data_IF_347285148003
#
_entry.id   IF_347285148003
#
_cell.length_a   1.000
_cell.length_b   1.000
_cell.length_c   1.000
_cell.angle_alpha   90.00
_cell.angle_beta   90.00
_cell.angle_gamma   90.00
#
_symmetry.space_group_name_H-M   'P 1'
#
loop_
_entity.id
_entity.type
_entity.pdbx_description
1 polymer ?
#
# COMPACT_ATOMS: atom_id res chain seq x y z
N UNK A 1 21.03 -2.45 12.97
CA UNK A 1 19.96 -3.21 12.29
C UNK A 1 19.28 -2.61 11.34
N UNK A 2 19.29 -2.92 10.05
CA UNK A 2 17.78 -2.37 9.09
C UNK A 2 16.47 -2.74 9.42
N UNK A 3 15.76 -1.80 9.70
CA UNK A 3 14.36 -1.85 9.82
C UNK A 3 13.38 -2.92 8.87
N UNK A 4 12.70 -3.48 9.00
CA UNK A 4 12.21 -4.10 8.22
C UNK A 4 11.22 -2.85 7.45
N UNK A 5 11.08 -3.57 6.02
CA UNK A 5 10.43 -2.31 4.93
C UNK A 5 9.10 -3.30 4.47
N UNK A 6 7.65 -2.68 4.62
CA UNK A 6 6.50 -3.59 4.52
C UNK A 6 5.77 -3.00 3.08
N UNK A 7 6.25 -2.11 2.67
CA UNK A 7 5.74 -1.16 1.39
C UNK A 7 7.09 -0.91 0.68
N UNK A 8 7.62 -1.71 0.47
CA UNK A 8 9.69 -1.35 -0.79
C UNK A 8 8.61 -1.24 -2.36
N UNK A 9 7.98 -1.93 -2.59
CA UNK A 9 7.49 -1.94 -3.74
C UNK A 9 6.30 -0.70 -4.02
N UNK A 10 5.65 0.02 -3.43
CA UNK A 10 4.40 1.11 -3.50
C UNK A 10 5.78 2.46 -3.36
N UNK A 11 6.93 2.33 -2.21
CA UNK A 11 7.67 3.25 -2.31
C UNK A 11 8.56 3.68 -3.49
N UNK A 12 8.84 2.94 -4.23
CA UNK A 12 9.75 2.73 -5.40
C UNK A 12 9.30 3.16 -6.57
N UNK A 13 7.82 2.55 -6.56
CA UNK A 13 6.82 2.64 -7.78
C UNK A 13 6.69 4.19 -7.56
N UNK A 14 6.39 4.75 -6.20
CA UNK A 14 5.50 6.22 -6.49
C UNK A 14 6.78 7.27 -6.95
N UNK A 15 8.10 6.84 -6.46
CA UNK A 15 9.24 7.58 -6.51
C UNK A 15 9.44 7.90 -7.83
N UNK A 16 9.53 6.34 -8.53
CA UNK A 16 9.33 6.59 -10.24
C UNK A 16 8.49 7.15 -10.80
N UNK A 17 7.11 7.22 -10.65
CA UNK A 17 5.97 7.78 -10.83
C UNK A 17 5.94 9.19 -10.24
N UNK A 18 6.74 9.89 -9.92
CA UNK A 18 6.83 11.27 -9.41
C UNK A 18 5.68 11.27 -8.09
N UNK A 19 5.05 10.68 -7.70
CA UNK A 19 4.07 10.58 -6.90
C UNK A 19 3.81 11.17 -5.49
N UNK A 20 4.75 11.91 -5.47
CA UNK A 20 4.78 12.49 -3.67
C UNK A 20 3.97 12.18 -2.47
N UNK A 21 2.73 12.50 -3.31
CA UNK A 21 1.52 12.50 -1.79
C UNK A 21 1.32 10.94 -1.52
N UNK A 22 1.33 10.03 -2.69
CA UNK A 22 1.37 8.49 -1.94
C UNK A 22 2.67 8.17 -1.49
N UNK A 23 4.17 8.74 -2.35
CA UNK A 23 4.65 8.36 -1.07
C UNK A 23 5.09 8.30 0.31
N UNK A 24 5.10 10.16 0.19
CA UNK A 24 4.05 10.23 2.10
C UNK A 24 3.83 9.35 2.81
N UNK A 25 2.28 9.23 2.00
CA UNK A 25 1.24 7.96 2.65
C UNK A 25 1.94 6.92 3.07
N UNK A 26 2.92 6.18 1.71
CA UNK A 26 3.35 4.93 1.85
C UNK A 26 4.63 4.90 3.47
N UNK A 27 5.15 5.75 2.97
CA UNK A 27 6.18 6.31 4.06
C UNK A 27 5.39 6.07 5.41
N UNK A 28 4.22 6.74 5.86
CA UNK A 28 3.93 7.22 6.71
C UNK A 28 3.02 5.50 7.26
N UNK A 29 2.15 4.89 6.42
CA UNK A 29 1.63 3.27 6.54
C UNK A 29 3.43 2.54 6.80
N UNK A 30 4.09 2.52 6.27
CA UNK A 30 5.08 1.68 6.74
C UNK A 30 5.77 1.66 7.80
N UNK A 31 5.93 2.55 8.41
CA UNK A 31 6.24 2.88 9.52
C UNK A 31 5.42 2.56 10.92
N UNK A 32 4.49 2.38 10.51
CA UNK A 32 2.63 2.28 11.24
C UNK A 32 3.01 0.52 11.41
N UNK A 33 2.92 0.35 9.80
CA UNK A 33 3.32 -1.27 9.85
C UNK A 33 4.74 -1.91 10.51
N UNK A 34 6.14 -1.20 10.43
CA UNK A 34 6.73 -1.66 11.75
C UNK A 34 6.69 -1.51 12.96
N UNK A 35 5.83 -0.68 13.63
CA UNK A 35 5.46 -0.63 14.64
C UNK A 35 4.51 -1.48 15.28
N UNK A 36 2.78 -1.93 14.18
CA UNK A 36 2.31 -2.57 14.97
C UNK A 36 2.92 -4.05 15.01
N UNK A 37 4.00 -4.28 13.85
CA UNK A 37 4.63 -5.67 13.78
C UNK A 37 5.33 -6.13 14.62
N UNK A 38 5.92 -4.95 15.39
CA UNK A 38 6.84 -5.37 16.51
C UNK A 38 6.13 -5.64 17.80
N UNK A 39 4.65 -4.81 18.09
CA UNK A 39 3.78 -5.47 19.15
C UNK A 39 3.38 -6.83 18.78
N UNK A 40 3.00 -7.27 18.13
CA UNK A 40 2.49 -8.97 17.14
C UNK A 40 4.17 -9.61 17.87
N UNK A 41 5.38 -9.44 17.52
CA UNK A 41 6.84 -10.08 17.73
C UNK A 41 6.51 -10.16 19.59
N UNK A 42 6.32 -8.95 20.01
CA UNK A 42 6.14 -8.96 21.48
C UNK A 42 4.87 -9.88 21.98
N UNK A 43 4.19 -10.30 21.37
CA UNK A 43 3.04 -11.07 21.89
C UNK A 43 2.16 -9.65 22.70
N UNK A 44 2.26 -8.94 22.47
CA UNK A 44 1.17 -7.05 22.98
C UNK A 44 0.15 -7.17 21.71
N UNK A 45 -0.85 -6.24 22.51
CA UNK A 45 -2.27 -5.78 21.60
C UNK A 45 -1.83 -4.97 20.91
N UNK A 46 -1.65 -5.10 19.64
CA UNK A 46 -1.42 -4.30 18.46
C UNK A 46 -2.37 -3.70 17.65
N UNK A 47 -3.61 -3.89 18.04
CA UNK A 47 -5.24 -3.03 17.88
C UNK A 47 -4.74 -1.68 18.35
N UNK A 48 -3.83 -1.09 18.52
CA UNK A 48 -3.76 0.53 18.62
C UNK A 48 -2.86 1.00 17.99
N UNK A 49 -2.14 0.21 16.65
CA UNK A 49 -0.86 0.93 16.12
C UNK A 49 -1.53 1.57 14.75
N UNK A 50 -2.99 2.12 14.78
CA UNK A 50 -3.55 3.24 13.98
C UNK A 50 -3.34 3.17 12.74
N UNK A 51 -2.88 1.57 12.18
CA UNK A 51 -2.37 0.97 10.77
C UNK A 51 -4.13 1.68 9.48
N UNK A 52 -4.74 0.62 9.95
CA UNK A 52 -6.05 0.81 8.68
C UNK A 52 -5.98 2.49 8.52
N UNK A 53 -6.24 3.07 9.29
CA UNK A 53 -6.26 4.52 9.19
C UNK A 53 -5.03 4.86 7.82
N UNK A 54 -3.62 4.64 8.25
CA UNK A 54 -2.79 4.59 7.67
C UNK A 54 -3.13 4.04 5.76
N UNK A 55 -3.50 2.71 6.08
CA UNK A 55 -3.61 2.14 4.88
C UNK A 55 -5.03 2.68 3.78
N UNK A 56 -6.16 3.58 4.48
CA UNK A 56 -6.84 4.13 3.85
C UNK A 56 -6.82 5.37 3.31
N UNK A 57 -6.09 6.06 4.30
CA UNK A 57 -5.11 7.37 3.46
C UNK A 57 -4.42 7.17 2.17
N UNK A 58 -3.28 6.06 2.48
CA UNK A 58 -3.36 5.47 1.43
C UNK A 58 -3.35 5.19 0.52
N UNK A 59 -4.44 4.51 0.40
CA UNK A 59 -5.24 4.07 -0.69
C UNK A 59 -6.17 5.16 -1.75
N UNK A 60 -6.66 6.20 -0.13
CA UNK A 60 -7.00 7.55 -1.33
C UNK A 60 -6.09 8.32 -1.94
N UNK A 61 -4.95 8.60 -1.23
CA UNK A 61 -4.25 9.05 -1.76
C UNK A 61 -3.68 8.70 -3.25
N UNK A 62 -3.53 7.09 -3.25
CA UNK A 62 -3.65 6.42 -4.78
C UNK A 62 -4.46 6.69 -5.56
N UNK A 63 -5.46 6.61 -5.59
CA UNK A 63 -6.50 6.54 -5.71
C UNK A 63 -6.84 7.77 -6.63
N UNK A 64 -6.61 9.02 -6.38
CA UNK A 64 -6.21 10.55 -6.56
C UNK A 64 -5.15 10.61 -7.92
N UNK A 65 -4.40 9.98 -7.37
CA UNK A 65 -3.12 9.74 -8.48
C UNK A 65 -3.38 9.57 -9.49
N UNK A 66 -3.52 7.84 -9.13
CA UNK A 66 -3.90 7.26 -10.52
C UNK A 66 -5.67 7.70 -11.17
N UNK A 67 -5.90 8.38 -10.72
CA UNK A 67 -7.37 8.74 -11.48
C UNK A 67 -8.45 8.23 -10.96
N UNK A 68 -9.57 8.59 -10.02
CA UNK A 68 -10.68 8.07 -9.33
C UNK A 68 -11.11 7.38 -10.48
N UNK A 69 -11.71 8.19 -11.56
CA UNK A 69 -12.48 7.24 -12.37
C UNK A 69 -11.85 5.78 -13.06
N UNK A 70 -10.52 5.48 -13.22
CA UNK A 70 -9.58 4.65 -13.71
C UNK A 70 -9.70 3.57 -12.45
N UNK A 71 -9.22 4.10 -11.25
CA UNK A 71 -8.90 3.57 -9.71
C UNK A 71 -10.39 2.65 -9.34
N UNK A 72 -11.85 3.06 -9.82
CA UNK A 72 -13.25 2.58 -9.40
C UNK A 72 -13.45 1.59 -10.73
N UNK A 73 -13.28 1.85 -12.25
CA UNK A 73 -13.09 0.78 -13.13
C UNK A 73 -12.24 -0.03 -13.69
N UNK A 74 -11.14 0.54 -14.51
CA UNK A 74 -10.47 -0.78 -15.03
C UNK A 74 -9.21 -0.67 -14.34
N UNK A 75 -9.22 -0.05 -13.09
CA UNK A 75 -8.11 -0.42 -11.66
C UNK A 75 -8.95 -1.12 -10.74
N UNK A 76 -10.11 -1.47 -11.13
CA UNK A 76 -11.20 -2.33 -9.83
C UNK A 76 -10.54 -3.84 -9.66
N UNK A 77 -9.47 -4.10 -10.22
CA UNK A 77 -8.85 -5.72 -9.88
C UNK A 77 -8.27 -5.33 -8.73
N UNK A 78 -6.94 -4.38 -9.09
CA UNK A 78 -6.11 -3.90 -8.31
C UNK A 78 -6.75 -3.51 -6.66
N UNK A 79 -7.58 -2.96 -7.04
CA UNK A 79 -8.47 -1.98 -5.79
C UNK A 79 -9.03 -3.29 -5.15
N UNK A 80 -9.67 -4.71 -5.73
CA UNK A 80 -10.06 -6.00 -5.15
C UNK A 80 -8.73 -6.77 -4.22
N UNK A 81 -7.64 -6.79 -5.05
CA UNK A 81 -6.46 -6.85 -4.07
C UNK A 81 -5.88 -6.36 -3.27
N UNK A 82 -6.03 -4.99 -2.96
CA UNK A 82 -5.55 -3.85 -2.01
C UNK A 82 -6.73 -4.72 -0.61
N UNK A 83 -8.21 -4.22 -0.94
CA UNK A 83 -9.31 -4.68 0.02
C UNK A 83 -9.05 -5.82 0.52
N UNK A 84 -8.50 -7.39 -0.62
CA UNK A 84 -8.38 -8.65 0.28
C UNK A 84 -7.58 -8.62 1.15
N UNK A 85 -6.59 -7.96 1.06
CA UNK A 85 -4.76 -7.88 1.36
C UNK A 85 -5.10 -7.15 3.22
N UNK A 86 -5.79 -5.96 2.41
CA UNK A 86 -6.18 -4.91 3.83
C UNK A 86 -7.16 -5.97 5.38
N UNK A 87 -7.85 -6.93 4.59
CA UNK A 87 -8.74 -7.57 5.66
C UNK A 87 -7.77 -8.75 5.96
N UNK A 88 -6.82 -9.49 5.36
CA UNK A 88 -5.96 -10.33 5.86
C UNK A 88 -5.43 -9.84 6.92
N UNK A 89 -4.56 -8.23 6.77
CA UNK A 89 -4.03 -7.71 7.80
C UNK A 89 -4.40 -7.23 8.91
N UNK A 90 -5.91 -7.07 8.59
CA UNK A 90 -6.45 -6.69 10.15
C UNK A 90 -7.07 -8.21 10.52
N UNK A 91 -7.23 -9.43 10.04
CA UNK A 91 -7.32 -10.74 10.25
C UNK A 91 -5.77 -10.94 11.53
N UNK A 92 -4.75 -10.70 10.22
CA UNK A 92 -3.87 -11.03 11.24
C UNK A 92 -3.00 -10.04 12.19
N UNK A 93 -3.93 -9.10 12.85
CA UNK A 93 -3.20 -8.38 13.96
C UNK A 93 -4.11 -8.76 14.75
N UNK A 94 -6.13 -9.18 14.37
CA UNK A 94 -6.01 -9.46 15.42
C UNK A 94 -6.70 -11.10 16.00
N UNK A 95 -5.72 -11.85 15.11
CA UNK A 95 -5.33 -13.09 15.77
C UNK A 95 -4.06 -13.03 16.33
N UNK A 96 -3.05 -12.15 16.66
CA UNK A 96 -1.78 -11.85 16.71
C UNK A 96 -0.97 -12.46 15.73
N UNK A 97 -0.94 -13.24 14.68
CA UNK A 97 -0.29 -13.30 13.98
C UNK A 97 0.65 -12.66 13.12
N UNK A 98 1.84 -12.98 13.46
CA UNK A 98 2.98 -12.07 12.51
C UNK A 98 2.67 -12.55 11.58
N UNK A 99 3.32 -13.92 11.71
CA UNK A 99 4.00 -14.81 10.09
C UNK A 99 2.67 -13.86 9.14
N UNK A 100 1.15 -14.40 9.05
CA UNK A 100 -0.09 -13.68 8.12
C UNK A 100 0.56 -12.36 8.05
N UNK A 101 0.42 -11.64 8.81
CA UNK A 101 0.69 -9.81 8.69
C UNK A 101 1.76 -10.00 8.11
N UNK A 102 3.19 -10.47 7.97
CA UNK A 102 4.05 -10.33 6.51
C UNK A 102 3.42 -10.24 5.42
N UNK A 103 3.28 -11.04 5.44
CA UNK A 103 2.23 -12.60 4.01
C UNK A 103 1.31 -11.26 3.07
N UNK A 104 0.26 -10.84 4.17
CA UNK A 104 -1.10 -9.64 4.01
C UNK A 104 -0.36 -8.66 3.25
N UNK A 105 1.07 -8.17 4.16
CA UNK A 105 1.96 -6.84 3.61
C UNK A 105 2.57 -7.12 2.08
N UNK A 106 3.32 -8.10 2.22
CA UNK A 106 3.59 -8.57 0.69
C UNK A 106 2.46 -8.30 -0.43
N UNK A 107 1.36 -8.88 -0.14
CA UNK A 107 0.03 -9.09 -0.87
C UNK A 107 -0.50 -7.27 -1.40
N UNK A 108 -0.37 -6.82 -0.24
CA UNK A 108 -0.66 -5.04 -0.04
C UNK A 108 -0.21 -4.30 -1.05
N UNK A 109 1.76 -4.36 -0.80
CA UNK A 109 2.80 -3.82 -1.29
C UNK A 109 2.80 -3.97 -2.93
N UNK A 110 2.41 -5.34 -3.19
CA UNK A 110 2.80 -5.54 -4.64
C UNK A 110 0.91 -5.07 -5.55
N UNK A 111 -0.04 -5.14 -5.08
CA UNK A 111 -1.67 -4.69 -5.14
C UNK A 111 -1.25 -3.22 -5.60
N UNK A 112 -0.98 -2.31 -4.64
CA UNK A 112 -0.59 -1.58 -4.66
C UNK A 112 0.40 -0.60 -5.90
N UNK A 113 1.86 -1.21 -5.19
CA UNK A 113 2.60 -0.73 -6.55
C UNK A 113 2.50 -0.99 -8.50
N UNK A 114 1.53 -2.35 -8.26
CA UNK A 114 1.02 -2.64 -10.00
C UNK A 114 -0.14 -1.66 -10.36
N UNK A 115 -0.69 -0.87 -9.33
CA UNK A 115 -1.71 0.33 -9.93
C UNK A 115 -0.99 1.42 -10.21
N UNK A 116 0.38 2.01 -9.57
CA UNK A 116 1.16 2.90 -9.76
C UNK A 116 1.72 2.74 -11.28
N UNK A 117 2.03 1.52 -11.19
CA UNK A 117 2.86 1.30 -12.89
C UNK A 117 2.41 1.33 -13.75
N UNK A 118 1.00 0.57 -13.61
CA UNK A 118 -0.27 0.84 -14.67
C UNK A 118 -0.76 1.99 -15.06
N UNK A 119 -0.83 2.99 -14.44
CA UNK A 119 -1.19 3.89 -14.71
C UNK A 119 -0.03 5.31 -15.12
N UNK A 120 1.18 5.13 -14.66
CA UNK A 120 2.67 6.05 -15.31
C UNK A 120 2.54 5.00 -17.00
N UNK A 121 2.54 3.88 -17.21
CA UNK A 121 2.98 3.89 -18.61
C UNK A 121 1.22 4.30 -19.54
N UNK A 122 0.25 4.95 -19.44
CA UNK A 122 -0.49 5.53 -19.33
C UNK A 122 -0.56 6.31 -20.05
N UNK A 123 0.44 7.36 -18.39
CA UNK A 123 0.69 8.81 -19.02
C UNK A 123 1.34 8.82 -19.66
N UNK A 124 2.44 8.39 -19.75
CA UNK A 124 3.76 8.32 -21.12
C UNK A 124 3.45 7.86 -22.82
N UNK A 125 1.74 7.32 -22.58
CA UNK A 125 1.10 7.30 -23.77
C UNK A 125 0.88 8.33 -24.27
N UNK A 126 -0.21 9.40 -23.41
CA UNK A 126 0.07 10.63 -23.79
C UNK A 126 1.06 11.77 -24.31
N UNK A 127 2.29 11.56 -23.72
CA UNK A 127 3.27 12.17 -23.98
C UNK A 127 3.90 11.89 -25.48
N UNK A 128 3.61 10.47 -25.31
CA UNK A 128 4.32 10.24 -27.43
C UNK A 128 3.66 10.97 -28.22
N UNK A 129 2.14 11.20 -28.24
CA UNK A 129 0.98 11.30 -29.31
C UNK A 129 0.92 12.94 -29.40
N UNK A 130 1.69 13.56 -28.79
CA UNK A 130 1.58 15.11 -29.15
C UNK A 130 3.42 15.28 -29.98
N UNK A 131 4.10 14.80 -30.36
CA UNK A 131 4.77 15.32 -31.29
C UNK A 131 4.99 14.54 -32.83
#
# INVERSE_FOLDING_TARGET
>A
MRRPTFLPLTTDAAVHAGAHAVLHRATEADRAADACWATLLAGSEASRCGLDARLRKLSEATSVYVGTKWWFNEGSAYRRRVARAQICIEDAITEGDGSEFAQAFMGYDHAMASALVCTDERGRGKHRARL
#
